data_IF_265137162064
#
_entry.id   IF_265137162064
#
_cell.length_a   1.000
_cell.length_b   1.000
_cell.length_c   1.000
_cell.angle_alpha   90.00
_cell.angle_beta   90.00
_cell.angle_gamma   90.00
#
_symmetry.space_group_name_H-M   'P 1'
#
loop_
_entity.id
_entity.type
_entity.pdbx_description
1 polymer ?
#
# COMPACT_ATOMS: atom_id res chain seq x y z
N UNK A 1 8.49 -7.39 -0.91
CA UNK A 1 7.67 -6.24 0.14
C UNK A 1 7.97 -7.04 1.45
N UNK A 2 7.88 -6.03 2.40
CA UNK A 2 7.76 -7.23 4.17
C UNK A 2 6.14 -6.52 4.57
N UNK A 3 5.42 -7.65 4.90
CA UNK A 3 4.04 -7.59 5.69
C UNK A 3 4.03 -5.95 6.16
N UNK A 4 2.87 -5.93 6.12
CA UNK A 4 2.27 -4.90 7.31
C UNK A 4 1.86 -5.66 8.49
N UNK A 5 2.20 -4.90 9.54
CA UNK A 5 1.41 -4.81 10.64
C UNK A 5 0.21 -4.06 10.81
N UNK A 6 -0.46 -4.98 11.60
CA UNK A 6 -1.98 -4.04 12.10
C UNK A 6 -1.72 -2.82 12.31
N UNK A 7 -0.56 -2.16 13.06
CA UNK A 7 -0.17 -0.80 13.83
C UNK A 7 -0.13 0.01 12.62
N UNK A 8 0.77 -0.80 11.44
CA UNK A 8 0.80 0.63 10.16
C UNK A 8 -0.45 0.68 9.46
N UNK A 9 -1.08 -0.53 9.28
CA UNK A 9 -2.23 -0.47 8.92
C UNK A 9 -3.53 0.36 9.35
N UNK A 10 -3.24 0.78 10.57
CA UNK A 10 -3.80 1.89 11.54
C UNK A 10 -3.28 3.21 11.53
N UNK A 11 -1.74 3.50 10.93
CA UNK A 11 -1.29 4.62 10.53
C UNK A 11 -1.29 4.86 9.56
N UNK A 12 -1.65 3.90 8.43
CA UNK A 12 -2.19 3.84 7.24
C UNK A 12 -3.62 4.65 7.15
N UNK A 13 -4.64 4.14 7.94
CA UNK A 13 -5.76 4.25 7.97
C UNK A 13 -6.26 5.66 8.11
N UNK A 14 -5.15 6.02 9.74
CA UNK A 14 -5.15 7.61 9.46
C UNK A 14 -4.63 8.77 8.64
N UNK A 15 -4.19 8.56 7.70
CA UNK A 15 -3.24 9.18 7.17
C UNK A 15 -4.04 9.89 5.68
N UNK A 16 -4.97 8.67 5.56
CA UNK A 16 -6.55 9.49 4.76
C UNK A 16 -7.36 9.40 5.70
N UNK A 17 -7.51 9.19 6.85
CA UNK A 17 -9.09 9.88 7.52
C UNK A 17 -9.92 8.68 7.50
N UNK A 18 -9.29 7.78 7.84
CA UNK A 18 -9.80 6.46 8.55
C UNK A 18 -9.81 5.63 9.33
N UNK A 19 -10.74 5.36 10.23
CA UNK A 19 -10.54 5.07 11.40
C UNK A 19 -10.74 3.25 10.97
N UNK A 20 -10.07 2.85 11.29
CA UNK A 20 -9.81 1.42 11.68
C UNK A 20 -9.95 0.29 12.59
N UNK A 21 -11.19 -0.77 13.08
CA UNK A 21 -11.43 -1.15 14.30
C UNK A 21 -11.17 -2.45 13.99
N UNK A 22 -11.09 -3.38 14.61
CA UNK A 22 -11.43 -5.02 14.87
C UNK A 22 -13.00 -5.11 14.75
N UNK A 23 -13.80 -5.93 13.79
CA UNK A 23 -12.67 -7.05 13.25
C UNK A 23 -12.01 -6.34 11.99
N UNK A 24 -12.47 -5.25 11.69
CA UNK A 24 -12.32 -4.92 9.87
C UNK A 24 -10.93 -4.82 9.61
N UNK A 25 -10.28 -4.32 10.60
CA UNK A 25 -8.73 -4.36 10.60
C UNK A 25 -7.98 -5.41 10.59
N UNK A 26 -8.53 -6.75 10.76
CA UNK A 26 -7.80 -7.81 10.23
C UNK A 26 -7.84 -8.03 9.11
N UNK A 27 -9.33 -8.17 8.52
CA UNK A 27 -9.67 -8.22 7.02
C UNK A 27 -8.75 -7.02 6.33
N UNK A 28 -8.72 -5.79 6.77
CA UNK A 28 -8.29 -5.06 5.68
C UNK A 28 -6.40 -5.42 5.91
N UNK A 29 -5.90 -5.90 6.73
CA UNK A 29 -4.34 -6.39 7.29
C UNK A 29 -4.49 -7.39 5.85
N UNK A 30 -4.91 -7.98 6.17
CA UNK A 30 -4.93 -9.58 5.16
C UNK A 30 -4.91 -9.05 3.92
N UNK A 31 -5.82 -8.38 3.36
CA UNK A 31 -5.98 -7.71 1.88
C UNK A 31 -4.87 -7.10 1.79
N UNK A 32 -4.52 -6.10 2.25
CA UNK A 32 -3.48 -4.78 2.03
C UNK A 32 -2.15 -6.19 2.16
N UNK A 33 -2.06 -7.00 2.70
CA UNK A 33 -0.60 -8.28 2.65
C UNK A 33 -0.41 -8.99 1.31
N UNK A 34 -1.72 -8.82 0.77
CA UNK A 34 -2.31 -10.04 -0.82
C UNK A 34 -1.65 -9.39 -1.34
N UNK A 35 -2.22 -8.28 -1.86
CA UNK A 35 -1.76 -6.91 -2.61
C UNK A 35 -0.09 -6.92 -2.69
N UNK A 36 0.44 -6.45 -1.79
CA UNK A 36 2.24 -6.11 -1.27
C UNK A 36 2.45 -7.52 -2.34
N UNK A 37 2.12 -9.06 -1.74
CA UNK A 37 2.82 -9.79 -2.60
C UNK A 37 2.92 -10.26 -3.82
N UNK A 38 1.20 -9.68 -4.57
CA UNK A 38 0.74 -9.57 -5.69
C UNK A 38 1.93 -8.50 -6.81
N UNK A 39 2.01 -7.43 -5.62
CA UNK A 39 3.01 -6.19 -6.62
C UNK A 39 4.62 -6.76 -6.26
N UNK A 40 4.84 -7.09 -5.42
CA UNK A 40 6.33 -7.72 -5.67
C UNK A 40 6.41 -9.07 -7.19
N UNK A 41 5.59 -9.59 -7.24
CA UNK A 41 5.46 -10.42 -8.33
C UNK A 41 5.81 -9.90 -9.68
N UNK A 42 5.39 -8.44 -9.81
CA UNK A 42 5.06 -7.73 -10.99
C UNK A 42 6.68 -7.33 -11.29
N UNK A 43 7.93 -7.33 -10.33
CA UNK A 43 9.04 -6.48 -10.31
C UNK A 43 9.93 -6.75 -12.06
N UNK A 44 9.17 -5.73 -12.83
CA UNK A 44 9.60 -6.14 -13.97
C UNK A 44 11.34 -5.35 -14.23
N UNK A 45 12.25 -6.18 -15.01
CA UNK A 45 13.22 -6.20 -14.94
C UNK A 45 13.61 -4.46 -15.76
N UNK A 46 14.78 -3.85 -15.28
CA UNK A 46 15.29 -2.66 -15.77
C UNK A 46 14.34 -1.27 -15.09
N UNK A 47 13.81 -1.33 -14.06
CA UNK A 47 13.07 -0.28 -12.86
C UNK A 47 14.06 0.61 -12.81
N UNK A 48 15.38 -0.35 -12.52
CA UNK A 48 16.60 0.78 -11.58
C UNK A 48 16.99 1.84 -12.51
N UNK A 49 16.82 1.48 -14.04
CA UNK A 49 17.49 2.03 -15.07
C UNK A 49 16.74 2.91 -15.92
N UNK A 50 15.36 3.28 -14.71
CA UNK A 50 14.27 4.05 -15.98
C UNK A 50 13.95 5.75 -14.69
N UNK A 51 13.96 6.72 -14.79
CA UNK A 51 13.35 7.77 -14.37
C UNK A 51 11.61 7.57 -13.98
N UNK A 52 11.27 7.57 -12.70
CA UNK A 52 9.92 7.94 -12.48
C UNK A 52 9.49 8.82 -13.62
N UNK A 53 8.42 8.86 -14.31
CA UNK A 53 7.36 9.31 -14.43
C UNK A 53 6.36 10.82 -13.08
N UNK A 54 6.79 11.63 -13.78
CA UNK A 54 6.39 12.77 -12.78
C UNK A 54 4.68 12.71 -12.52
N UNK A 55 4.27 12.29 -11.60
CA UNK A 55 2.49 12.36 -11.75
C UNK A 55 2.24 13.99 -11.63
N UNK A 56 1.16 14.37 -12.68
CA UNK A 56 0.81 16.29 -12.67
C UNK A 56 -0.29 15.34 -12.40
N UNK A 57 -0.53 16.21 -10.76
CA UNK A 57 -1.91 16.03 -10.13
C UNK A 57 -2.72 17.70 -10.95
N UNK A 58 -3.99 17.68 -11.88
CA UNK A 58 -4.72 18.53 -12.39
C UNK A 58 -5.09 19.22 -10.88
N UNK A 59 -5.32 20.60 -11.66
CA UNK A 59 -6.36 21.17 -10.57
C UNK A 59 -7.17 21.47 -9.96
N UNK A 60 -7.75 20.68 -8.52
CA UNK A 60 -9.41 20.87 -8.51
C UNK A 60 -10.10 21.71 -9.25
#
# INVERSE_FOLDING_TARGET
MADLTKEEVVALGHAVGLEIQDPELTEVTYSLNAILEALDNINPPGLEDVEPLPIIIPPK
#
